data_IF_659124706846
#
_entry.id   IF_659124706846
#
_cell.length_a   1.000
_cell.length_b   1.000
_cell.length_c   1.000
_cell.angle_alpha   90.00
_cell.angle_beta   90.00
_cell.angle_gamma   90.00
#
_symmetry.space_group_name_H-M   'P 1'
#
loop_
_entity.id
_entity.type
_entity.pdbx_description
1 polymer ?
#
# COMPACT_ATOMS: atom_id res chain seq x y z
N UNK A 1 -48.94 29.89 8.45
CA UNK A 1 -47.40 29.94 9.69
C UNK A 1 -46.33 28.33 10.13
N UNK A 2 -47.01 27.33 10.81
CA UNK A 2 -47.01 26.31 11.08
C UNK A 2 -46.59 25.10 9.97
N UNK A 3 -47.10 25.51 8.82
CA UNK A 3 -46.96 24.41 7.64
C UNK A 3 -45.66 24.80 7.06
N UNK A 4 -44.83 26.35 7.28
CA UNK A 4 -43.59 26.68 6.41
C UNK A 4 -42.82 26.85 7.53
N UNK A 5 -42.60 26.35 8.75
CA UNK A 5 -41.71 25.52 9.49
C UNK A 5 -41.27 24.35 9.65
N UNK A 6 -42.60 23.87 8.79
CA UNK A 6 -42.45 22.19 8.86
C UNK A 6 -41.31 21.72 7.80
N UNK A 7 -41.39 22.52 6.91
CA UNK A 7 -40.63 22.34 5.34
C UNK A 7 -39.34 22.68 4.99
N UNK A 8 -39.12 23.86 6.36
CA UNK A 8 -37.80 24.10 6.79
C UNK A 8 -37.09 23.45 7.89
N UNK A 9 -37.60 22.23 8.22
CA UNK A 9 -36.87 21.50 8.91
C UNK A 9 -36.97 20.16 8.40
N UNK A 10 -37.24 19.76 7.37
CA UNK A 10 -37.26 18.42 6.30
C UNK A 10 -36.08 18.85 5.54
N UNK A 11 -35.08 19.99 5.07
CA UNK A 11 -34.03 20.50 4.81
C UNK A 11 -32.81 20.37 4.58
N UNK A 12 -33.04 19.63 6.25
CA UNK A 12 -31.99 19.45 6.92
C UNK A 12 -31.53 17.73 6.67
N UNK A 13 -31.70 17.12 6.13
CA UNK A 13 -31.41 15.58 5.49
C UNK A 13 -29.78 15.88 4.96
N UNK A 14 -29.30 15.48 5.73
CA UNK A 14 -28.09 14.84 5.98
C UNK A 14 -27.44 14.25 4.63
N UNK A 15 -26.65 15.70 3.61
CA UNK A 15 -26.02 15.59 3.22
C UNK A 15 -24.75 14.78 3.93
N UNK A 16 -24.16 13.55 4.08
CA UNK A 16 -23.13 12.93 4.19
C UNK A 16 -22.48 12.88 3.27
N UNK A 17 -21.42 14.09 2.53
CA UNK A 17 -20.77 14.18 2.00
C UNK A 17 -19.11 13.17 2.20
N UNK A 18 -19.46 11.75 1.76
CA UNK A 18 -18.38 11.15 1.88
C UNK A 18 -16.43 11.74 1.09
N UNK A 19 -16.06 11.92 2.41
CA UNK A 19 -14.77 12.48 1.89
C UNK A 19 -13.90 11.59 1.34
N UNK A 20 -13.44 12.45 0.29
CA UNK A 20 -12.07 11.97 -0.33
C UNK A 20 -11.34 11.40 0.54
N UNK A 21 -10.38 10.86 0.69
CA UNK A 21 -8.85 10.32 1.80
C UNK A 21 -7.91 11.31 0.28
N UNK A 22 -7.63 12.00 0.93
CA UNK A 22 -6.19 13.00 0.09
C UNK A 22 -4.41 12.57 1.02
N UNK A 23 -3.73 12.46 0.35
CA UNK A 23 -2.36 12.50 0.72
C UNK A 23 -1.31 13.23 -0.25
N UNK A 24 -0.48 13.86 0.57
CA UNK A 24 0.79 14.41 -0.88
C UNK A 24 2.08 14.04 -0.23
N UNK A 25 2.57 13.83 -1.44
CA UNK A 25 4.15 13.22 -1.03
C UNK A 25 4.97 14.56 -1.72
N UNK A 26 6.06 14.88 -1.56
CA UNK A 26 7.06 15.89 -1.60
C UNK A 26 8.10 15.30 -2.38
N UNK A 27 8.81 16.04 -3.14
CA UNK A 27 10.16 15.95 -3.83
C UNK A 27 11.24 17.20 -3.63
N UNK A 28 12.01 16.79 -3.78
CA UNK A 28 13.21 17.34 -3.94
C UNK A 28 13.48 18.37 -5.27
N UNK A 29 14.42 19.32 -5.59
CA UNK A 29 14.57 20.07 -6.52
C UNK A 29 15.00 18.73 -7.58
N UNK A 30 14.35 19.17 -8.99
CA UNK A 30 15.00 18.11 -10.06
C UNK A 30 15.06 16.53 -9.82
N UNK A 31 13.98 16.07 -8.83
CA UNK A 31 13.95 14.46 -8.77
C UNK A 31 12.71 14.21 -8.70
N UNK A 32 12.72 13.26 -8.89
CA UNK A 32 11.66 11.74 -8.77
C UNK A 32 11.54 10.92 -8.04
N UNK A 33 12.84 10.37 -7.29
CA UNK A 33 12.94 9.66 -6.35
C UNK A 33 12.06 9.84 -5.15
N UNK A 34 11.40 9.43 -4.47
CA UNK A 34 10.72 9.47 -3.43
C UNK A 34 11.64 9.76 -2.13
N UNK A 35 11.41 10.74 -1.04
CA UNK A 35 12.81 10.54 0.03
C UNK A 35 11.99 9.73 0.99
N UNK A 36 13.21 9.56 1.20
CA UNK A 36 12.97 8.34 3.01
C UNK A 36 11.70 8.44 3.66
N UNK A 37 11.52 9.97 4.02
CA UNK A 37 10.73 10.06 5.30
C UNK A 37 9.24 10.33 4.99
N UNK A 38 9.33 10.55 3.62
CA UNK A 38 7.87 10.77 2.23
C UNK A 38 7.80 9.51 2.42
N UNK A 39 8.65 8.21 1.80
CA UNK A 39 8.40 7.09 1.67
C UNK A 39 7.37 6.32 2.71
N UNK A 40 8.09 6.95 3.83
CA UNK A 40 7.10 6.26 4.96
C UNK A 40 6.14 6.72 5.91
N UNK A 41 6.10 8.04 5.43
CA UNK A 41 4.53 8.95 5.60
C UNK A 41 3.61 8.32 4.01
N UNK A 42 3.93 8.01 3.10
CA UNK A 42 3.17 6.99 2.13
C UNK A 42 2.99 5.75 2.56
N UNK A 43 3.61 4.76 3.28
CA UNK A 43 3.61 3.69 3.57
C UNK A 43 2.58 3.26 4.76
N UNK A 44 2.58 4.49 6.00
CA UNK A 44 1.62 4.60 6.82
C UNK A 44 0.40 5.21 6.39
N UNK A 45 0.05 6.23 5.27
CA UNK A 45 -0.83 6.62 4.71
C UNK A 45 -1.34 4.94 3.79
N UNK A 46 -0.65 3.97 3.08
CA UNK A 46 -1.33 2.73 2.12
C UNK A 46 -1.98 2.12 3.54
N UNK A 47 -1.30 2.20 4.44
CA UNK A 47 -2.05 0.98 5.50
C UNK A 47 -3.59 1.41 5.84
N UNK A 48 -3.57 2.91 6.06
CA UNK A 48 -5.74 3.22 6.26
C UNK A 48 -6.20 2.65 5.22
N UNK A 49 -5.28 3.10 3.90
CA UNK A 49 -6.11 2.37 2.87
C UNK A 49 -6.30 1.17 2.22
N UNK A 50 -5.74 0.67 3.13
CA UNK A 50 -6.13 -0.98 2.86
C UNK A 50 -6.92 -1.66 3.77
N UNK A 51 -7.37 -0.74 4.54
CA UNK A 51 -8.68 -1.51 5.38
C UNK A 51 -10.04 -1.23 5.19
N UNK A 52 -10.25 -0.39 3.38
CA UNK A 52 -11.04 0.37 2.51
C UNK A 52 -11.64 -0.19 1.55
N UNK A 53 -12.74 -0.52 1.34
CA UNK A 53 -12.91 -0.74 -0.29
C UNK A 53 -13.05 0.37 -0.81
N UNK A 54 -12.04 0.76 -1.86
CA UNK A 54 -11.80 1.39 -2.70
C UNK A 54 -12.39 1.43 -4.15
N UNK A 55 -13.02 2.44 -4.36
CA UNK A 55 -14.02 2.51 -5.87
C UNK A 55 -12.53 3.28 -7.07
N UNK A 56 -11.95 4.19 -6.40
CA UNK A 56 -10.95 4.81 -7.36
C UNK A 56 -9.57 5.47 -6.74
N UNK A 57 -8.62 5.33 -7.33
CA UNK A 57 -7.36 6.00 -6.58
C UNK A 57 -7.08 6.87 -8.22
N UNK A 58 -6.57 8.54 -7.47
CA UNK A 58 -6.04 8.97 -8.50
C UNK A 58 -4.63 9.66 -7.90
N UNK A 59 -3.93 9.57 -9.05
CA UNK A 59 -2.45 9.90 -8.73
C UNK A 59 -2.57 11.26 -9.70
N UNK A 60 -1.97 12.43 -9.22
CA UNK A 60 -1.34 13.35 -9.96
C UNK A 60 -0.12 14.17 -9.36
N UNK A 61 0.87 14.40 -10.43
CA UNK A 61 2.22 14.57 -10.07
C UNK A 61 2.51 16.26 -10.77
N UNK A 62 3.14 17.14 -9.34
CA UNK A 62 3.37 18.20 -10.09
C UNK A 62 4.54 19.02 -9.44
N UNK A 63 5.14 19.97 -10.54
CA UNK A 63 6.41 20.74 -10.87
C UNK A 63 6.25 22.29 -9.75
N UNK A 64 7.06 22.71 -9.48
CA UNK A 64 7.31 24.70 -9.90
C UNK A 64 7.16 24.90 -10.80
N UNK A 65 7.64 26.11 -10.39
CA UNK A 65 7.27 27.30 -11.50
C UNK A 65 8.63 27.59 -12.46
N UNK A 66 9.78 26.85 -12.35
CA UNK A 66 11.28 26.63 -13.12
C UNK A 66 11.56 25.44 -13.64
N UNK A 67 11.89 25.44 -14.47
CA UNK A 67 11.98 24.74 -15.76
C UNK A 67 11.27 25.14 -17.26
N UNK A 68 11.27 24.27 -18.59
CA UNK A 68 10.12 24.32 -19.20
C UNK A 68 8.65 23.52 -19.14
N UNK A 69 7.81 23.55 -19.86
CA UNK A 69 6.69 23.37 -19.75
C UNK A 69 6.63 21.95 -19.86
N UNK A 70 7.46 21.45 -21.06
CA UNK A 70 7.03 20.22 -21.37
C UNK A 70 8.54 19.26 -20.53
N UNK A 71 9.78 19.90 -19.99
CA UNK A 71 9.90 19.47 -18.99
C UNK A 71 9.76 19.28 -17.56
N UNK A 72 8.57 19.96 -17.37
CA UNK A 72 8.20 19.61 -15.81
C UNK A 72 6.30 18.77 -16.04
N UNK A 73 6.25 18.74 -17.60
CA UNK A 73 5.10 17.87 -17.51
C UNK A 73 6.05 16.07 -17.48
N UNK A 74 7.31 16.18 -18.37
CA UNK A 74 7.87 14.62 -18.11
C UNK A 74 8.31 14.56 -17.06
N UNK A 75 8.93 15.53 -16.03
CA UNK A 75 8.99 14.99 -14.53
C UNK A 75 8.23 15.18 -13.80
N UNK A 76 7.12 15.50 -13.41
CA UNK A 76 5.69 15.27 -13.17
C UNK A 76 5.12 14.04 -13.37
N UNK A 77 4.97 13.49 -14.79
CA UNK A 77 4.21 12.30 -14.71
C UNK A 77 5.80 11.18 -14.24
N UNK A 78 6.98 11.14 -14.44
CA UNK A 78 7.88 10.49 -13.32
C UNK A 78 7.35 10.14 -11.99
N UNK A 79 7.18 11.26 -11.42
CA UNK A 79 7.00 11.11 -9.88
C UNK A 79 5.67 10.64 -9.38
N UNK A 80 4.65 10.96 -10.57
CA UNK A 80 3.50 9.84 -10.05
C UNK A 80 3.44 8.45 -10.72
N UNK A 81 4.05 8.31 -12.03
CA UNK A 81 4.61 6.73 -11.33
C UNK A 81 5.77 6.29 -10.37
N UNK A 82 6.27 6.82 -9.62
CA UNK A 82 7.12 6.31 -8.83
C UNK A 82 5.96 6.24 -7.63
N UNK A 83 4.93 6.93 -7.38
CA UNK A 83 4.30 6.86 -6.61
C UNK A 83 2.97 5.57 -7.05
N UNK A 84 2.91 5.29 -8.33
CA UNK A 84 2.24 4.08 -8.73
C UNK A 84 2.89 2.70 -9.05
N UNK A 85 4.00 2.78 -8.63
CA UNK A 85 5.03 1.69 -8.37
C UNK A 85 5.18 1.49 -6.84
N UNK A 86 5.28 2.64 -5.77
CA UNK A 86 4.84 1.81 -4.35
C UNK A 86 3.45 1.59 -4.38
N UNK A 87 2.44 1.90 -4.99
CA UNK A 87 1.17 1.16 -4.68
C UNK A 87 1.02 -0.40 -5.49
N UNK A 88 1.53 -0.75 -6.43
CA UNK A 88 1.77 -2.30 -7.16
C UNK A 88 2.66 -2.96 -6.32
N UNK A 89 3.87 -2.23 -5.72
CA UNK A 89 4.79 -3.07 -4.79
C UNK A 89 3.90 -3.30 -3.45
N UNK A 90 3.32 -2.55 -3.29
CA UNK A 90 2.21 -3.06 -1.64
C UNK A 90 1.31 -3.34 -2.39
N UNK A 91 1.14 -4.44 -3.24
CA UNK A 91 0.09 -5.13 -3.69
C UNK A 91 -1.37 -5.00 -3.73
N UNK A 92 -1.33 -3.27 -4.40
CA UNK A 92 -2.58 -2.28 -4.52
C UNK A 92 -2.95 -3.32 -5.88
N UNK A 93 -4.52 -3.53 -5.15
CA UNK A 93 -5.16 -3.73 -6.95
C UNK A 93 -4.77 -2.33 -8.02
N UNK A 94 -4.53 -2.69 -9.09
CA UNK A 94 -3.96 -1.65 -10.37
C UNK A 94 -5.54 -1.08 -11.08
N UNK A 95 -6.25 -2.34 -11.03
CA UNK A 95 -7.82 -1.90 -11.97
C UNK A 95 -8.30 -0.60 -10.79
N UNK A 96 -8.04 -0.28 -9.74
CA UNK A 96 -8.99 1.04 -9.11
C UNK A 96 -7.74 2.23 -9.11
N UNK A 97 -6.83 2.33 -9.75
CA UNK A 97 -5.64 3.52 -9.81
C UNK A 97 -6.26 3.74 -11.20
N UNK A 98 -7.13 4.38 -11.39
CA UNK A 98 -7.42 5.20 -12.85
C UNK A 98 -6.99 6.05 -13.23
N UNK A 99 -6.16 6.91 -12.57
CA UNK A 99 -5.90 7.89 -12.98
C UNK A 99 -4.32 8.34 -12.56
N UNK A 100 -3.26 8.39 -13.56
CA UNK A 100 -1.34 9.19 -13.25
C UNK A 100 -1.40 9.58 -14.14
N UNK A 101 -1.27 11.12 -14.12
CA UNK A 101 -0.65 11.84 -14.39
C UNK A 101 -0.03 13.09 -13.64
N UNK A 102 1.23 13.66 -15.04
CA UNK A 102 1.73 14.38 -14.60
C UNK A 102 0.95 15.70 -15.15
N UNK A 103 1.05 16.40 -14.20
CA UNK A 103 0.16 18.14 -14.40
C UNK A 103 1.22 19.10 -14.60
N UNK A 104 2.43 18.68 -14.96
CA UNK A 104 3.35 20.10 -15.20
C UNK A 104 3.49 20.63 -13.96
N UNK A 105 3.76 22.24 -14.14
CA UNK A 105 4.01 23.27 -12.80
C UNK A 105 2.82 23.63 -12.55
N UNK A 106 2.70 23.97 -11.08
CA UNK A 106 1.85 24.84 -10.46
C UNK A 106 2.45 26.25 -10.34
N UNK A 107 1.70 27.38 -10.86
CA UNK A 107 1.80 28.94 -11.06
C UNK A 107 1.84 29.26 -9.39
N UNK A 108 2.75 30.23 -9.37
CA UNK A 108 3.12 30.62 -7.62
C UNK A 108 1.92 31.18 -7.05
N UNK A 109 0.83 32.11 -7.34
CA UNK A 109 -0.16 32.14 -7.47
C UNK A 109 -1.18 31.75 -6.03
N UNK A 110 -1.35 30.17 -6.37
CA UNK A 110 -2.21 28.93 -6.29
C UNK A 110 -1.47 28.69 -4.58
N UNK A 111 -0.64 29.30 -4.49
CA UNK A 111 -0.60 28.87 -2.24
C UNK A 111 -0.68 29.85 -2.05
N UNK A 112 -0.94 30.10 -0.33
CA UNK A 112 -0.89 30.89 0.68
C UNK A 112 0.66 31.20 1.72
N UNK A 113 1.50 31.32 0.51
CA UNK A 113 2.75 31.93 1.35
C UNK A 113 3.63 32.79 0.66
N UNK A 114 4.52 34.03 1.75
CA UNK A 114 5.16 35.09 0.85
C UNK A 114 6.36 33.86 0.56
N UNK A 115 7.13 33.36 1.35
CA UNK A 115 8.17 33.08 0.79
C UNK A 115 8.40 32.10 -0.55
N UNK A 116 8.74 32.62 -1.56
CA UNK A 116 9.14 31.56 -2.57
C UNK A 116 9.68 29.99 -2.67
N UNK A 117 10.91 30.21 -2.00
CA UNK A 117 11.13 28.75 -1.93
C UNK A 117 10.54 27.95 -1.20
N UNK A 118 9.54 28.20 -0.28
CA UNK A 118 8.84 27.36 0.51
C UNK A 118 7.54 27.24 -0.30
N UNK A 119 6.88 27.88 -0.97
CA UNK A 119 5.87 27.99 -2.21
C UNK A 119 6.31 26.88 -3.17
N UNK A 120 7.53 26.90 -3.70
CA UNK A 120 8.01 25.95 -5.09
C UNK A 120 8.30 24.67 -3.93
N UNK A 121 8.59 24.48 -2.53
CA UNK A 121 8.60 23.22 -2.11
C UNK A 121 7.66 22.72 -1.91
N UNK A 122 6.31 23.78 -1.40
CA UNK A 122 4.99 22.76 -1.62
C UNK A 122 4.44 22.54 -3.04
N UNK A 123 4.69 23.19 -3.70
CA UNK A 123 4.61 23.05 -5.38
C UNK A 123 5.02 21.40 -6.14
N UNK A 124 6.47 21.41 -5.60
CA UNK A 124 6.94 19.79 -6.27
C UNK A 124 6.40 18.31 -5.11
N UNK A 125 5.22 18.25 -5.45
CA UNK A 125 4.19 17.49 -5.11
C UNK A 125 3.75 16.15 -5.96
N UNK A 126 3.45 14.99 -5.56
CA UNK A 126 2.67 14.45 -6.04
C UNK A 126 0.79 14.08 -5.02
N UNK A 127 0.01 15.07 -5.51
CA UNK A 127 -1.34 14.20 -5.11
C UNK A 127 -2.01 13.08 -4.99
N UNK A 128 -2.55 11.93 -4.07
CA UNK A 128 -2.91 11.47 -3.97
C UNK A 128 -4.37 11.21 -3.67
N UNK A 129 -5.56 10.87 -4.42
CA UNK A 129 -6.95 10.89 -4.02
C UNK A 129 -7.51 9.79 -3.58
N UNK A 130 -8.15 8.94 -2.81
CA UNK A 130 -8.54 7.82 -2.55
C UNK A 130 -10.15 8.24 -2.59
N UNK A 131 -11.08 7.99 -3.57
CA UNK A 131 -12.28 7.54 -2.98
C UNK A 131 -12.77 6.38 -2.73
N UNK A 132 -13.33 5.98 -1.75
CA UNK A 132 -13.79 4.56 -1.19
C UNK A 132 -15.34 4.39 -2.05
N UNK A 133 -15.73 2.98 -1.91
CA UNK A 133 -16.91 2.51 -2.40
C UNK A 133 -18.27 3.45 -1.41
N UNK A 134 -18.78 3.76 -2.10
CA UNK A 134 -20.45 4.36 -0.82
C UNK A 134 -21.97 3.75 -1.37
N UNK A 135 -23.19 3.02 -0.57
CA UNK A 135 -22.45 2.52 0.61
C UNK A 135 -21.31 1.75 1.35
N UNK A 136 -20.56 1.82 2.10
CA UNK A 136 -19.37 1.05 2.46
C UNK A 136 -20.04 -0.55 2.51
N UNK A 137 -19.49 -1.50 1.77
CA UNK A 137 -20.52 -3.00 1.85
C UNK A 137 -20.42 -3.21 3.03
N UNK A 138 -21.02 -4.09 3.49
CA UNK A 138 -21.24 -5.06 4.51
C UNK A 138 -20.26 -5.32 4.51
N UNK A 139 -19.32 -5.35 5.55
CA UNK A 139 -18.04 -6.26 5.68
C UNK A 139 -18.56 -7.65 5.93
N UNK A 140 -19.01 -8.86 4.84
CA UNK A 140 -18.74 -10.24 5.15
C UNK A 140 -17.53 -10.05 5.85
N UNK A 141 -17.30 -10.37 7.47
CA UNK A 141 -16.31 -10.63 7.80
C UNK A 141 -16.15 -12.48 7.50
N UNK A 142 -15.73 -12.47 6.33
CA UNK A 142 -14.97 -14.03 5.76
C UNK A 142 -13.84 -13.49 6.45
N UNK A 143 -13.52 -14.26 7.81
CA UNK A 143 -12.54 -14.59 8.32
C UNK A 143 -11.73 -16.19 7.19
N UNK A 144 -11.24 -15.32 6.36
CA UNK A 144 -10.18 -15.69 5.33
C UNK A 144 -9.07 -15.69 6.18
N UNK A 145 -8.47 -16.13 6.91
CA UNK A 145 -7.94 -16.37 8.06
C UNK A 145 -6.96 -17.54 7.72
N UNK A 146 -5.67 -17.49 7.82
CA UNK A 146 -5.04 -18.66 6.62
C UNK A 146 -5.09 -19.85 7.09
N UNK A 147 -5.67 -20.22 8.53
CA UNK A 147 -6.13 -21.07 9.03
C UNK A 147 -7.73 -21.92 8.34
N UNK A 148 -8.44 -20.68 8.15
CA UNK A 148 -9.89 -21.14 7.65
C UNK A 148 -9.68 -21.59 6.69
N UNK A 149 -8.79 -20.88 5.54
CA UNK A 149 -8.63 -21.43 4.35
C UNK A 149 -7.71 -22.70 4.06
N UNK A 150 -6.88 -23.00 4.83
CA UNK A 150 -6.05 -23.82 4.54
C UNK A 150 -6.75 -25.48 5.32
N UNK A 151 -7.79 -25.09 6.18
CA UNK A 151 -8.54 -26.07 6.44
C UNK A 151 -10.09 -26.23 5.23
N UNK A 152 -10.07 -25.26 4.71
CA UNK A 152 -11.46 -25.36 3.45
C UNK A 152 -10.95 -26.21 2.14
N UNK A 153 -12.04 -26.36 1.60
CA UNK A 153 -11.23 -26.94 0.22
C UNK A 153 -10.52 -26.22 -0.71
N UNK A 154 -8.84 -26.88 -1.17
CA UNK A 154 -8.39 -26.28 -1.76
C UNK A 154 -8.08 -26.78 -3.18
N UNK A 155 -7.70 -25.77 -4.10
CA UNK A 155 -7.74 -26.56 -5.61
C UNK A 155 -5.92 -25.89 -6.08
N UNK A 156 -5.54 -26.95 -6.90
CA UNK A 156 -4.56 -26.46 -7.73
C UNK A 156 -4.46 -25.19 -7.91
N UNK A 157 -3.25 -24.40 -7.81
CA UNK A 157 -2.77 -23.09 -8.26
C UNK A 157 -3.40 -22.15 -6.83
N UNK A 158 -3.94 -22.36 -5.86
CA UNK A 158 -4.23 -21.44 -5.25
C UNK A 158 -3.30 -21.04 -3.96
N UNK A 159 -3.36 -19.74 -3.91
CA UNK A 159 -1.95 -18.86 -3.17
C UNK A 159 -2.80 -18.66 -2.41
N UNK A 160 -2.07 -18.66 -0.88
CA UNK A 160 -2.47 -18.24 0.31
C UNK A 160 -1.32 -17.61 0.95
N UNK A 161 -1.89 -16.61 1.57
CA UNK A 161 -0.56 -16.11 2.46
C UNK A 161 -0.71 -16.01 3.82
N UNK A 162 0.01 -16.88 4.38
CA UNK A 162 0.05 -17.28 6.12
C UNK A 162 0.42 -15.64 6.72
N UNK A 163 -0.62 -15.08 6.86
CA UNK A 163 -1.14 -14.20 8.02
C UNK A 163 -0.01 -14.05 8.94
N UNK A 164 0.33 -12.74 9.63
CA UNK A 164 0.73 -12.74 11.27
C UNK A 164 2.10 -13.37 11.20
N UNK A 165 2.67 -13.62 10.54
CA UNK A 165 4.23 -14.22 9.99
C UNK A 165 4.95 -13.27 10.24
N UNK A 166 5.92 -12.83 10.94
CA UNK A 166 6.74 -11.10 11.50
C UNK A 166 8.12 -11.98 11.58
N UNK A 167 9.18 -11.85 10.61
CA UNK A 167 10.65 -11.79 10.30
C UNK A 167 11.30 -10.62 11.09
N UNK A 168 12.50 -11.09 11.49
CA UNK A 168 13.10 -10.10 12.29
C UNK A 168 13.95 -9.25 11.47
N UNK A 169 13.55 -8.33 10.98
CA UNK A 169 14.29 -6.76 9.97
C UNK A 169 15.70 -7.07 9.36
N UNK A 170 15.25 -7.90 8.09
CA UNK A 170 16.76 -8.25 7.65
C UNK A 170 17.06 -9.53 7.86
N UNK A 171 16.46 -9.92 8.73
CA UNK A 171 16.62 -11.66 8.94
C UNK A 171 16.28 -13.02 8.17
N UNK A 172 16.49 -13.57 8.72
CA UNK A 172 15.65 -15.35 8.18
C UNK A 172 14.78 -15.78 9.26
N UNK A 173 14.84 -15.33 10.26
CA UNK A 173 14.14 -15.98 11.61
C UNK A 173 13.12 -15.10 11.97
N UNK A 174 11.56 -15.69 12.90
CA UNK A 174 10.44 -15.19 13.08
C UNK A 174 11.03 -14.52 14.30
N UNK A 175 9.56 -13.82 14.82
CA UNK A 175 10.05 -13.05 15.84
C UNK A 175 9.04 -14.07 16.58
N UNK A 176 9.59 -13.73 18.08
CA UNK A 176 8.82 -14.85 19.37
C UNK A 176 7.62 -15.07 18.98
N UNK A 177 7.16 -13.90 18.98
CA UNK A 177 5.30 -13.85 18.63
C UNK A 177 4.54 -14.81 17.39
N UNK A 178 5.68 -14.43 16.85
CA UNK A 178 5.00 -15.59 15.26
C UNK A 178 4.89 -17.24 14.96
N UNK A 179 5.76 -17.53 16.31
CA UNK A 179 6.08 -18.84 16.32
C UNK A 179 4.98 -19.51 16.67
N UNK A 180 3.80 -19.23 17.75
CA UNK A 180 2.40 -19.75 18.06
C UNK A 180 1.77 -19.99 16.84
N UNK A 181 1.89 -18.62 15.97
CA UNK A 181 1.08 -18.87 14.51
C UNK A 181 1.28 -20.10 13.85
N UNK A 182 2.50 -19.57 13.42
CA UNK A 182 3.43 -21.01 12.59
C UNK A 182 2.88 -22.18 12.96
N UNK A 183 3.00 -22.57 14.68
CA UNK A 183 2.81 -24.16 15.23
C UNK A 183 1.35 -24.07 14.45
N UNK A 184 0.45 -23.80 15.09
CA UNK A 184 -1.25 -23.47 14.22
C UNK A 184 -1.18 -24.33 13.15
N UNK A 185 -0.46 -23.76 11.87
CA UNK A 185 -0.42 -23.71 10.77
C UNK A 185 0.53 -25.34 10.47
N UNK A 186 1.31 -25.81 11.24
CA UNK A 186 1.80 -26.70 11.28
C UNK A 186 1.04 -28.16 11.27
N UNK A 187 0.29 -28.16 12.79
CA UNK A 187 -0.84 -28.41 12.77
C UNK A 187 -1.69 -28.89 11.62
N UNK A 188 -2.53 -27.98 11.07
CA UNK A 188 -3.77 -28.09 9.97
C UNK A 188 -2.92 -28.53 9.02
N UNK A 189 -1.87 -28.66 8.94
CA UNK A 189 -1.09 -29.02 7.28
C UNK A 189 -0.77 -30.34 7.61
N UNK A 190 -0.47 -30.81 9.06
CA UNK A 190 -0.05 -32.24 9.16
C UNK A 190 -1.15 -32.98 9.20
N UNK A 191 -2.24 -32.56 9.49
CA UNK A 191 -3.81 -33.11 9.28
C UNK A 191 -4.06 -33.51 7.70
N UNK A 192 -3.33 -33.00 7.24
CA UNK A 192 -3.92 -32.91 5.19
C UNK A 192 -2.89 -33.43 4.83
N UNK A 193 -2.70 -35.20 4.82
CA UNK A 193 -2.07 -36.04 4.03
C UNK A 193 -2.07 -35.68 2.57
N UNK A 194 -3.13 -35.05 1.54
CA UNK A 194 -3.46 -35.28 0.56
C UNK A 194 -3.17 -33.56 0.01
N UNK A 195 -2.31 -32.82 0.71
CA UNK A 195 -1.51 -31.41 0.41
C UNK A 195 -0.47 -31.19 -0.13
N UNK A 196 0.02 -30.93 -1.41
CA UNK A 196 1.48 -30.31 -1.80
C UNK A 196 1.39 -29.25 -2.60
N UNK A 197 2.17 -28.41 -1.45
CA UNK A 197 2.88 -27.21 -1.60
C UNK A 197 4.14 -26.26 -1.83
N UNK A 198 4.64 -25.41 -2.36
CA UNK A 198 5.51 -24.81 -2.30
C UNK A 198 5.13 -23.80 -1.31
N UNK A 199 6.72 -23.24 -0.62
CA UNK A 199 6.80 -22.55 -0.02
C UNK A 199 7.29 -20.81 -0.70
N UNK A 200 6.53 -19.98 -0.74
CA UNK A 200 7.07 -18.68 -1.56
C UNK A 200 7.73 -17.74 -0.41
N UNK A 201 8.68 -17.02 -0.29
CA UNK A 201 9.47 -16.00 0.12
C UNK A 201 9.36 -14.41 -0.66
N UNK A 202 9.20 -13.60 0.12
CA UNK A 202 8.57 -12.16 -0.77
C UNK A 202 9.66 -11.14 0.40
N UNK A 203 10.31 -10.33 -0.49
CA UNK A 203 10.83 -9.00 0.32
C UNK A 203 10.53 -7.75 -0.46
N UNK A 204 9.76 -6.35 0.20
CA UNK A 204 9.60 -5.67 -0.37
C UNK A 204 11.46 -4.55 0.17
N UNK A 205 11.14 -3.24 -0.67
CA UNK A 205 12.05 -2.45 -0.53
C UNK A 205 13.80 -2.67 -1.03
N UNK A 206 13.55 -3.76 -2.29
CA UNK A 206 14.91 -4.12 -2.90
C UNK A 206 15.59 -3.29 -3.48
N UNK A 207 15.57 -1.80 -3.82
CA UNK A 207 16.25 -1.04 -4.60
C UNK A 207 16.52 -1.24 -6.03
N UNK A 208 15.24 -2.09 -6.39
CA UNK A 208 15.37 -2.40 -8.24
C UNK A 208 16.48 -3.66 -8.38
N UNK A 209 16.65 -4.42 -6.93
CA UNK A 209 17.70 -5.98 -6.74
C UNK A 209 16.49 -7.07 -6.72
N UNK A 210 16.64 -8.13 -7.34
CA UNK A 210 16.09 -9.45 -7.29
C UNK A 210 15.41 -9.78 -6.32
N UNK A 211 16.69 -9.49 -4.67
CA UNK A 211 16.42 -9.95 -3.28
C UNK A 211 17.50 -8.70 -2.81
N UNK A 212 17.02 -8.77 -1.11
CA UNK A 212 17.17 -8.39 -0.37
C UNK A 212 18.35 -9.19 0.26
N UNK A 213 19.01 -8.33 0.95
CA UNK A 213 20.17 -9.09 1.88
C UNK A 213 19.54 -9.28 3.76
N UNK A 214 20.27 -11.25 3.40
CA UNK A 214 20.20 -11.39 4.43
C UNK A 214 20.98 -11.02 5.45
N UNK A 215 21.54 -10.28 6.55
CA UNK A 215 21.95 -10.03 7.56
C UNK A 215 22.78 -10.70 8.45
N UNK A 216 22.58 -12.18 8.33
CA UNK A 216 23.36 -13.25 8.81
C UNK A 216 23.98 -13.84 7.94
N UNK A 217 23.88 -13.78 6.93
CA UNK A 217 24.35 -14.20 5.77
C UNK A 217 25.15 -13.63 4.89
N UNK A 218 24.82 -12.30 4.85
CA UNK A 218 25.53 -10.91 3.99
C UNK A 218 25.16 -11.41 2.60
N UNK A 219 24.36 -12.09 2.25
CA UNK A 219 24.24 -12.90 0.45
C UNK A 219 22.45 -12.51 0.23
N UNK A 220 22.61 -11.80 -1.15
CA UNK A 220 21.45 -11.65 -1.75
C UNK A 220 20.53 -12.30 -1.99
N UNK A 221 20.39 -13.25 -0.92
CA UNK A 221 19.06 -14.37 -0.96
C UNK A 221 18.23 -14.10 0.57
N UNK A 222 17.46 -13.18 0.73
CA UNK A 222 16.51 -13.26 2.40
C UNK A 222 15.39 -13.91 1.91
N UNK A 223 14.79 -13.45 0.74
CA UNK A 223 13.40 -14.32 0.35
C UNK A 223 13.09 -15.40 0.64
N UNK A 224 14.25 -16.36 -0.11
CA UNK A 224 14.57 -17.51 -0.27
C UNK A 224 14.94 -18.35 1.20
N UNK A 225 16.06 -17.32 2.04
CA UNK A 225 16.29 -18.01 3.35
C UNK A 225 15.39 -18.21 4.17
N UNK A 226 13.78 -16.80 3.99
CA UNK A 226 12.72 -17.05 4.83
C UNK A 226 12.27 -18.19 4.85
N UNK A 227 11.96 -18.19 3.14
CA UNK A 227 10.81 -19.47 2.26
C UNK A 227 11.98 -20.81 2.98
N UNK A 228 12.92 -20.59 3.17
CA UNK A 228 13.36 -22.29 4.11
C UNK A 228 13.43 -22.08 5.01
N UNK A 229 13.52 -21.05 5.88
CA UNK A 229 13.07 -21.02 7.56
C UNK A 229 12.14 -21.82 8.05
N UNK A 230 10.61 -21.21 7.14
CA UNK A 230 10.10 -21.68 7.08
C UNK A 230 9.27 -23.31 7.02
N UNK A 231 10.13 -23.73 5.86
CA UNK A 231 10.27 -25.35 5.41
C UNK A 231 10.68 -26.00 6.71
N UNK A 232 11.97 -25.25 6.64
CA UNK A 232 12.61 -26.27 7.93
C UNK A 232 12.01 -26.40 9.24
N UNK A 233 11.07 -25.88 9.57
CA UNK A 233 10.10 -25.29 10.98
C UNK A 233 8.98 -26.13 10.93
N UNK A 234 8.11 -26.55 9.45
CA UNK A 234 7.09 -27.02 9.60
C UNK A 234 7.30 -28.52 9.31
N UNK A 235 8.75 -28.79 8.38
CA UNK A 235 9.04 -30.25 8.82
C UNK A 235 9.69 -30.84 10.10
N UNK A 236 9.98 -30.11 10.91
CA UNK A 236 10.24 -30.10 12.65
C UNK A 236 8.80 -30.70 12.91
N UNK A 237 7.74 -30.34 12.80
CA UNK A 237 6.55 -30.43 13.61
C UNK A 237 5.85 -31.34 12.82
N UNK A 238 5.91 -31.92 12.11
CA UNK A 238 5.20 -32.95 11.13
C UNK A 238 6.03 -34.09 11.31
#
# INVERSE_FOLDING_TARGET
MKALLIFLTLSFQLAFSQQELKHEVYFDTDKYNIPETEHSRLLLFLSKVEEMDIEKISIYGFCDDRGSDNYNLVLSQQRADAIKTVFSNNEFDESVITNVDGKGEILLNIVHEENLSKIRGLNRKVEIIVKPVYPPKPKEVKEDNTETLLKGELKEGDKILLDNLLFRTGYSYLTKESKPVLDKIAVILAERTNVYFTIEGHVCCTQGERDAIDRKTKKRNLSVARAKYIYDYLVKKV
#
